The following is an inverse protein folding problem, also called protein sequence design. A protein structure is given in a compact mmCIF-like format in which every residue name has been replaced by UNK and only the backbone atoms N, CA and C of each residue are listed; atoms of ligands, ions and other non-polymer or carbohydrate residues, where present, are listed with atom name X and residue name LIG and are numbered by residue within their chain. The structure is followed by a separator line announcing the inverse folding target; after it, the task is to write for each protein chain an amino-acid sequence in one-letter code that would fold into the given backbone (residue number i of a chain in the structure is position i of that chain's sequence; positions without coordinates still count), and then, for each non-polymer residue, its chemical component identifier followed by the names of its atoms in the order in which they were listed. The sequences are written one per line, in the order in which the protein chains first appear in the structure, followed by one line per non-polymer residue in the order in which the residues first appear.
data_IF_026016688365
#
_entry.id   IF_026016688365
#
_cell.length_a   1.000
_cell.length_b   1.000
_cell.length_c   1.000
_cell.angle_alpha   90.00
_cell.angle_beta   90.00
_cell.angle_gamma   90.00
#
_symmetry.space_group_name_H-M   'P 1'
#
loop_
_entity.id
_entity.type
_entity.pdbx_description
1 polymer ?
#
# COMPACT_ATOMS: atom_id res chain seq x y z
N UNK A 1 13.87 7.40 16.46
CA UNK A 1 13.19 8.57 14.89
C UNK A 1 15.00 9.09 14.57
N UNK A 2 15.61 9.08 15.36
CA UNK A 2 16.70 9.96 14.88
C UNK A 2 17.96 8.73 14.27
N UNK A 3 18.05 7.59 14.48
CA UNK A 3 18.10 6.43 14.13
C UNK A 3 17.88 6.26 12.31
N UNK A 4 16.42 6.50 12.07
CA UNK A 4 15.76 6.80 11.02
C UNK A 4 16.77 7.20 10.09
N UNK A 5 16.64 8.29 10.43
CA UNK A 5 17.40 9.98 9.85
C UNK A 5 18.77 9.66 9.59
N UNK A 6 19.71 8.89 10.74
CA UNK A 6 21.06 8.45 10.43
C UNK A 6 21.09 7.17 9.35
N UNK A 7 20.42 6.86 9.27
CA UNK A 7 20.07 5.62 8.41
C UNK A 7 20.11 6.22 6.94
N UNK A 8 19.08 7.09 6.46
CA UNK A 8 18.52 7.68 5.63
C UNK A 8 20.37 8.63 4.80
N UNK A 9 20.60 9.11 5.81
CA UNK A 9 21.99 10.17 5.52
C UNK A 9 22.69 9.32 4.97
N UNK A 10 23.04 8.16 5.83
CA UNK A 10 24.12 7.12 5.10
C UNK A 10 23.88 6.56 3.44
N UNK A 11 22.99 6.22 3.79
CA UNK A 11 22.00 5.67 2.35
C UNK A 11 22.49 6.80 1.45
N UNK A 12 21.80 7.75 1.75
CA UNK A 12 21.95 8.82 0.42
C UNK A 12 23.44 8.99 0.13
N UNK A 13 24.65 9.61 1.35
CA UNK A 13 25.87 9.53 0.94
C UNK A 13 26.26 8.06 0.18
N UNK A 14 25.90 7.35 0.80
CA UNK A 14 26.40 6.01 -0.22
C UNK A 14 25.45 5.91 -1.43
N UNK A 15 24.35 6.38 -2.18
CA UNK A 15 24.34 5.94 -3.29
C UNK A 15 24.98 7.29 -4.12
N UNK A 16 25.41 8.54 -3.72
CA UNK A 16 26.22 9.68 -4.18
C UNK A 16 27.56 9.30 -4.40
N UNK A 17 28.09 8.23 -3.60
CA UNK A 17 29.32 7.74 -3.43
C UNK A 17 29.21 6.69 -4.49
N UNK A 18 28.52 6.11 -4.62
CA UNK A 18 28.14 4.88 -5.84
C UNK A 18 28.09 5.44 -7.08
N UNK A 19 27.20 6.33 -6.94
CA UNK A 19 26.98 6.80 -8.49
C UNK A 19 28.70 7.92 -9.14
N UNK A 20 29.33 9.03 -8.02
CA UNK A 20 30.54 9.45 -8.38
C UNK A 20 31.61 8.04 -8.68
N UNK A 21 31.61 6.92 -8.12
CA UNK A 21 32.66 5.75 -8.44
C UNK A 21 31.94 5.13 -9.92
N UNK A 22 30.51 5.14 -9.66
CA UNK A 22 30.25 4.44 -11.00
C UNK A 22 29.90 5.10 -12.45
N UNK A 23 30.71 6.44 -12.69
CA UNK A 23 30.87 7.15 -13.91
C UNK A 23 30.98 6.92 -14.90
N UNK A 24 31.29 5.61 -14.89
CA UNK A 24 31.76 4.99 -16.65
C UNK A 24 30.08 5.14 -17.34
N UNK A 25 30.35 5.87 -18.70
CA UNK A 25 29.28 5.72 -19.28
C UNK A 25 28.77 4.26 -19.92
N UNK A 26 27.68 4.13 -19.98
CA UNK A 26 26.96 2.01 -20.55
C UNK A 26 26.19 2.61 -21.72
N UNK A 27 26.16 2.31 -22.35
CA UNK A 27 25.10 2.37 -23.79
C UNK A 27 24.23 0.93 -23.33
N UNK A 28 23.07 1.44 -23.38
CA UNK A 28 22.02 0.24 -23.14
C UNK A 28 21.28 0.73 -24.59
N UNK A 29 21.04 -0.86 -25.55
CA UNK A 29 20.30 -0.78 -26.30
C UNK A 29 19.01 -1.47 -26.39
N UNK A 30 17.48 -0.78 -26.45
CA UNK A 30 16.13 -1.85 -26.03
C UNK A 30 15.57 -1.44 -27.39
N UNK A 31 15.45 -2.29 -27.70
CA UNK A 31 14.10 -2.42 -29.33
C UNK A 31 14.77 -1.15 -29.97
N UNK A 32 14.51 -0.32 -29.64
CA UNK A 32 14.92 0.62 -31.35
C UNK A 32 15.18 2.42 -30.65
N UNK A 33 15.33 1.99 -29.42
CA UNK A 33 16.34 3.25 -28.48
C UNK A 33 17.46 2.71 -28.15
N UNK A 34 18.40 3.58 -28.08
CA UNK A 34 20.19 3.83 -27.34
C UNK A 34 19.93 4.60 -26.56
N UNK A 35 20.36 4.79 -25.32
CA UNK A 35 20.74 5.32 -23.84
C UNK A 35 21.56 5.12 -23.61
N UNK A 36 22.32 6.38 -24.13
CA UNK A 36 23.98 6.46 -23.08
C UNK A 36 24.09 7.20 -22.05
N UNK A 37 24.25 6.26 -20.85
CA UNK A 37 24.42 7.52 -19.37
C UNK A 37 25.12 6.45 -18.59
N UNK A 38 25.58 6.80 -17.44
CA UNK A 38 26.17 6.28 -16.54
C UNK A 38 25.58 4.77 -15.73
N UNK A 39 26.24 4.14 -15.63
CA UNK A 39 25.87 2.80 -14.82
C UNK A 39 25.09 2.82 -13.68
N UNK A 40 25.72 3.91 -12.88
CA UNK A 40 24.24 4.31 -11.69
C UNK A 40 23.62 4.88 -12.10
N UNK A 41 23.62 5.56 -12.95
CA UNK A 41 21.92 6.81 -13.37
C UNK A 41 20.93 5.29 -14.41
N UNK A 42 21.39 4.20 -14.74
CA UNK A 42 20.33 3.35 -15.30
C UNK A 42 19.99 1.98 -14.59
N UNK A 43 21.24 2.28 -13.30
CA UNK A 43 20.27 1.03 -12.47
C UNK A 43 19.52 1.77 -11.50
N UNK A 44 19.52 3.07 -11.23
CA UNK A 44 18.64 4.20 -10.89
C UNK A 44 17.29 3.79 -11.37
N UNK A 45 17.45 3.68 -12.56
CA UNK A 45 16.19 4.18 -13.91
C UNK A 45 15.42 2.76 -13.43
N UNK A 46 16.49 1.47 -13.85
CA UNK A 46 15.58 0.22 -13.59
C UNK A 46 14.70 0.25 -12.34
N UNK A 47 15.59 0.08 -11.20
CA UNK A 47 15.08 0.05 -10.16
C UNK A 47 13.70 0.76 -9.86
N UNK A 48 13.69 2.35 -10.07
CA UNK A 48 12.44 2.91 -10.23
C UNK A 48 11.51 2.13 -10.94
N UNK A 49 12.03 1.70 -12.39
CA UNK A 49 11.04 0.88 -12.77
C UNK A 49 10.36 0.14 -12.07
N UNK A 50 11.67 -0.88 -11.57
CA UNK A 50 10.94 -2.09 -10.89
C UNK A 50 9.45 -1.77 -9.88
N UNK A 51 10.01 -0.51 -9.18
CA UNK A 51 8.90 -0.21 -7.85
C UNK A 51 8.00 -0.17 -8.59
N UNK A 52 8.00 1.24 -9.73
CA UNK A 52 6.05 1.09 -10.25
C UNK A 52 5.57 0.27 -11.05
N UNK A 53 6.46 -0.89 -11.54
CA UNK A 53 5.86 -2.29 -11.88
C UNK A 53 5.28 -2.66 -10.43
N UNK A 54 5.90 -2.59 -9.42
CA UNK A 54 5.28 -3.32 -8.05
C UNK A 54 4.18 -3.05 -7.68
N UNK A 55 4.30 -1.49 -7.57
CA UNK A 55 2.98 -0.60 -7.09
C UNK A 55 1.91 -0.65 -7.75
N UNK A 56 2.14 -0.80 -9.27
CA UNK A 56 0.78 -0.90 -10.28
C UNK A 56 0.30 -1.91 -10.44
N UNK A 57 1.32 -3.31 -10.12
CA UNK A 57 0.51 -4.31 -10.20
C UNK A 57 -0.25 -4.82 -8.45
N UNK A 58 0.41 -4.26 -7.44
CA UNK A 58 -0.41 -4.60 -5.90
C UNK A 58 -1.37 -3.73 -6.11
N UNK A 59 -1.40 -2.32 -6.33
CA UNK A 59 -2.31 -1.24 -6.26
C UNK A 59 -4.05 -1.67 -6.43
N UNK A 60 -4.44 -2.39 -7.28
CA UNK A 60 -5.44 -2.82 -7.53
C UNK A 60 -5.83 -4.06 -6.55
N UNK A 61 -5.26 -4.60 -6.09
CA UNK A 61 -5.33 -5.75 -5.79
C UNK A 61 -5.55 -5.29 -3.71
N UNK A 62 -4.58 -4.02 -3.65
CA UNK A 62 -4.94 -3.48 -2.53
C UNK A 62 -6.30 -2.57 -2.20
N UNK A 63 -6.46 -1.63 -3.20
CA UNK A 63 -7.59 -1.20 -3.49
C UNK A 63 -9.04 -1.78 -3.78
N UNK A 64 -9.20 -2.61 -4.12
CA UNK A 64 -10.03 -4.35 -4.00
C UNK A 64 -10.48 -4.53 -2.91
N UNK A 65 -8.93 -5.33 -2.14
CA UNK A 65 -9.41 -5.40 -0.54
C UNK A 65 -10.04 -4.30 0.51
N UNK A 66 -9.35 -2.92 0.83
CA UNK A 66 -10.06 -1.91 1.26
C UNK A 66 -11.55 -1.68 0.51
N UNK A 67 -11.83 -1.93 -0.37
CA UNK A 67 -13.70 -1.99 -0.75
C UNK A 67 -14.41 -3.04 0.20
N UNK A 68 -13.65 -3.90 -0.05
CA UNK A 68 -14.27 -5.16 0.58
C UNK A 68 -14.01 -5.13 2.56
N UNK A 69 -13.13 -4.59 2.86
CA UNK A 69 -13.08 -4.28 3.93
C UNK A 69 -14.03 -2.73 4.79
N UNK A 70 -14.51 -2.07 3.75
CA UNK A 70 -15.44 -0.86 4.07
C UNK A 70 -16.96 -1.78 4.11
N UNK A 71 -17.34 -2.40 2.93
CA UNK A 71 -18.43 -2.94 2.85
C UNK A 71 -18.82 -4.06 3.81
N UNK A 72 -17.66 -4.53 4.63
CA UNK A 72 -17.66 -5.82 5.18
C UNK A 72 -18.13 -5.07 6.75
N UNK A 73 -17.32 -3.62 6.98
CA UNK A 73 -17.35 -2.99 7.91
C UNK A 73 -19.35 -2.51 8.52
N UNK A 74 -19.44 -1.69 7.20
CA UNK A 74 -20.82 -1.53 6.61
C UNK A 74 -21.97 -3.13 7.40
N UNK A 75 -21.45 -4.09 6.90
CA UNK A 75 -22.58 -5.39 7.34
C UNK A 75 -22.98 -5.33 8.43
N UNK A 76 -21.49 -5.74 9.20
CA UNK A 76 -21.44 -5.51 11.02
C UNK A 76 -22.36 -4.65 11.14
N UNK A 77 -21.86 -3.38 11.24
CA UNK A 77 -22.88 -2.67 11.56
C UNK A 77 -24.47 -2.31 11.60
N UNK A 78 -24.98 -3.07 10.41
CA UNK A 78 -26.42 -2.90 9.98
C UNK A 78 -26.66 -4.38 10.95
N UNK A 79 -25.69 -5.37 10.98
CA UNK A 79 -26.10 -6.47 11.56
C UNK A 79 -26.39 -6.20 12.99
N UNK A 80 -25.08 -5.35 13.90
CA UNK A 80 -25.65 -5.03 14.89
C UNK A 80 -26.69 -4.39 15.49
N UNK A 81 -27.18 -3.61 14.86
CA UNK A 81 -28.32 -2.61 14.48
C UNK A 81 -29.36 -3.33 14.74
N UNK A 82 -29.32 -4.43 14.13
CA UNK A 82 -30.90 -5.58 13.41
C UNK A 82 -31.03 -6.25 14.70
N UNK A 83 -29.70 -7.09 15.23
CA UNK A 83 -30.01 -7.53 16.75
C UNK A 83 -30.34 -6.53 18.28
N UNK A 84 -30.01 -5.15 17.80
CA UNK A 84 -30.05 -4.45 18.95
C UNK A 84 -31.93 -4.30 18.95
N UNK A 85 -32.65 -4.10 17.57
CA UNK A 85 -34.28 -4.17 17.39
C UNK A 85 -34.74 -5.15 17.61
N UNK A 86 -33.79 -6.68 17.56
CA UNK A 86 -34.33 -7.52 18.21
C UNK A 86 -34.98 -7.75 19.61
N UNK A 87 -33.49 -7.24 19.92
CA UNK A 87 -33.86 -7.42 21.93
C UNK A 87 -34.58 -6.67 22.19
N UNK A 88 -34.28 -5.00 21.11
CA UNK A 88 -35.72 -4.23 21.94
C UNK A 88 -37.38 -4.84 22.28
N UNK A 89 -37.29 -5.19 20.59
CA UNK A 89 -38.66 -6.01 20.11
C UNK A 89 -39.02 -7.10 20.86
N UNK A 90 -38.14 -8.06 21.65
CA UNK A 90 -38.71 -8.97 22.76
C UNK A 90 -38.64 -8.21 23.94
N UNK A 91 -38.16 -7.46 24.24
CA UNK A 91 -38.34 -6.76 25.90
C UNK A 91 -39.86 -6.30 25.86
N UNK A 92 -40.01 -5.37 24.21
CA UNK A 92 -41.80 -5.36 24.59
C UNK A 92 -42.95 -6.03 24.08
N UNK A 93 -42.60 -7.31 23.40
CA UNK A 93 -43.12 -7.93 23.52
C UNK A 93 -43.25 -8.90 25.16
N UNK A 94 -42.43 -9.39 25.62
CA UNK A 94 -42.47 -9.93 26.98
C UNK A 94 -42.95 -8.94 28.25
N UNK A 95 -42.94 -7.59 27.91
CA UNK A 95 -43.51 -6.57 28.34
C UNK A 95 -45.09 -6.64 28.43
N UNK A 96 -45.58 -6.87 27.40
CA UNK A 96 -47.14 -7.31 26.54
C UNK A 96 -48.00 -8.55 27.00
N UNK A 97 -47.48 -9.34 27.66
CA UNK A 97 -47.36 -10.42 28.48
C UNK A 97 -48.08 -10.43 29.39
N UNK A 98 -49.15 -10.84 29.64
CA UNK A 98 -50.17 -11.02 30.33
C UNK A 98 -49.33 -11.64 31.63
N UNK A 99 -49.08 -10.77 32.75
CA UNK A 99 -49.10 -11.84 34.03
C UNK A 99 -50.60 -12.22 34.35
N UNK A 100 -50.94 -13.54 33.82
CA UNK A 100 -51.70 -14.41 35.13
C UNK A 100 -51.14 -14.83 36.48
#
# INVERSE_FOLDING_TARGET
MQIAIIAAILTAIGGVAFAMQNNVPVTVNFLFWRFDSSLAMVLLLALACGALIVALLSTPATLKRQWQLAQQKRLIDDLEKASTRQVDRIATLEGHAPTE
#
